data_IF_360439171301
#
_entry.id   IF_360439171301
#
_cell.length_a   1.000
_cell.length_b   1.000
_cell.length_c   1.000
_cell.angle_alpha   90.00
_cell.angle_beta   90.00
_cell.angle_gamma   90.00
#
_symmetry.space_group_name_H-M   'P 1'
#
loop_
_entity.id
_entity.type
_entity.pdbx_description
1 polymer ?
#
# COMPACT_ATOMS: atom_id res chain seq x y z
N UNK A 1 -38.58 51.12 -29.81
CA UNK A 1 -37.27 51.19 -29.45
C UNK A 1 -37.24 49.76 -28.53
N UNK A 2 -35.92 49.11 -28.90
CA UNK A 2 -35.67 47.73 -28.57
C UNK A 2 -34.81 47.91 -26.94
N UNK A 3 -34.92 46.95 -26.43
CA UNK A 3 -33.74 46.81 -25.27
C UNK A 3 -34.39 44.68 -24.87
N UNK A 4 -33.75 43.59 -25.71
CA UNK A 4 -32.25 43.37 -25.52
C UNK A 4 -32.20 43.45 -23.73
N UNK A 5 -32.00 42.26 -23.24
CA UNK A 5 -31.01 41.17 -23.53
C UNK A 5 -31.71 40.05 -22.76
N UNK A 6 -31.46 38.65 -24.05
CA UNK A 6 -31.30 37.46 -23.77
C UNK A 6 -29.68 37.06 -22.67
N UNK A 7 -30.09 36.41 -21.38
CA UNK A 7 -29.15 36.16 -20.56
C UNK A 7 -28.90 35.06 -20.80
N UNK A 8 -27.44 34.62 -21.73
CA UNK A 8 -26.81 33.87 -22.34
C UNK A 8 -26.43 33.45 -20.65
N UNK A 9 -26.57 32.06 -20.44
CA UNK A 9 -26.23 31.66 -19.14
C UNK A 9 -24.98 30.97 -20.00
N UNK A 10 -23.88 31.72 -19.58
CA UNK A 10 -22.15 31.31 -20.26
C UNK A 10 -22.17 29.44 -19.22
N UNK A 11 -21.96 28.64 -19.95
CA UNK A 11 -21.81 27.52 -19.14
C UNK A 11 -20.25 27.88 -18.71
N UNK A 12 -20.60 27.85 -17.14
CA UNK A 12 -19.34 28.03 -16.43
C UNK A 12 -18.89 26.53 -16.57
N UNK A 13 -17.39 26.52 -17.26
CA UNK A 13 -17.11 25.24 -17.46
C UNK A 13 -16.32 24.93 -16.03
N UNK A 14 -17.00 24.47 -15.60
CA UNK A 14 -16.47 24.18 -14.02
C UNK A 14 -15.52 23.11 -14.48
N UNK A 15 -13.77 23.27 -14.49
CA UNK A 15 -13.14 22.15 -14.38
C UNK A 15 -12.34 21.47 -12.98
N UNK A 16 -13.64 20.97 -13.05
CA UNK A 16 -13.31 19.23 -11.97
C UNK A 16 -12.19 18.68 -13.02
N UNK A 17 -10.88 19.45 -12.07
CA UNK A 17 -9.43 19.06 -12.05
C UNK A 17 -9.42 18.02 -11.19
N UNK A 18 -10.04 16.64 -11.59
CA UNK A 18 -9.63 15.52 -11.46
C UNK A 18 -8.57 15.08 -10.47
N UNK A 19 -8.45 15.32 -9.67
CA UNK A 19 -6.76 15.29 -8.69
C UNK A 19 -6.19 13.98 -10.15
N UNK A 20 -5.33 14.35 -10.81
CA UNK A 20 -4.25 13.71 -11.77
C UNK A 20 -3.96 12.72 -10.47
N UNK A 21 -4.69 11.13 -11.09
CA UNK A 21 -4.19 10.11 -9.95
C UNK A 21 -2.86 9.79 -9.27
N UNK A 22 -2.65 10.44 -8.33
CA UNK A 22 -1.58 10.36 -7.63
C UNK A 22 -1.50 8.88 -7.64
N UNK A 23 0.03 8.76 -8.35
CA UNK A 23 0.24 7.41 -8.73
C UNK A 23 -0.07 6.78 -7.30
N UNK A 24 -0.91 5.65 -7.28
CA UNK A 24 -0.61 4.99 -5.79
C UNK A 24 0.61 4.62 -5.70
N UNK A 25 0.93 4.72 -4.81
CA UNK A 25 2.45 4.97 -4.60
C UNK A 25 2.38 3.79 -3.65
N UNK A 26 3.08 2.59 -3.95
CA UNK A 26 2.99 1.41 -2.63
C UNK A 26 3.57 2.08 -1.35
N UNK A 27 4.60 3.17 -1.73
CA UNK A 27 5.51 3.39 -0.38
C UNK A 27 5.11 4.24 0.74
N UNK A 28 4.46 5.42 -0.81
CA UNK A 28 4.11 6.95 -0.08
C UNK A 28 3.30 6.33 1.08
N UNK A 29 3.20 7.24 2.58
CA UNK A 29 2.81 7.16 3.51
C UNK A 29 2.68 5.72 3.98
N UNK A 30 3.18 4.96 3.34
CA UNK A 30 3.78 3.85 4.06
C UNK A 30 4.01 3.51 5.46
N UNK A 31 4.70 3.74 5.54
CA UNK A 31 6.07 3.23 6.70
C UNK A 31 5.68 4.51 8.20
N UNK A 32 5.39 3.85 9.20
CA UNK A 32 5.34 4.95 10.21
C UNK A 32 6.36 4.62 11.48
N UNK A 33 6.71 5.27 12.65
CA UNK A 33 7.34 5.13 13.77
C UNK A 33 6.62 4.22 14.43
N UNK A 34 6.93 2.96 15.06
CA UNK A 34 6.22 2.15 15.79
C UNK A 34 6.89 2.98 17.56
N UNK A 35 6.25 2.71 18.79
CA UNK A 35 4.52 2.11 18.86
C UNK A 35 3.84 2.92 18.08
N UNK A 36 2.71 2.95 17.16
CA UNK A 36 1.66 3.83 17.29
C UNK A 36 0.81 2.80 18.25
N UNK A 37 -0.52 3.29 18.25
CA UNK A 37 -1.64 2.77 19.07
C UNK A 37 -2.09 1.95 17.44
N UNK A 38 -2.24 0.71 17.54
CA UNK A 38 -2.75 -0.05 16.10
C UNK A 38 -4.31 -0.16 16.40
N UNK A 39 -5.79 0.74 15.73
CA UNK A 39 -7.09 0.59 15.59
C UNK A 39 -6.68 -1.08 14.17
N UNK A 40 -5.92 -1.69 14.36
CA UNK A 40 -5.93 -3.06 13.36
C UNK A 40 -5.65 -4.09 13.89
N UNK A 41 -5.46 -5.19 13.64
CA UNK A 41 -4.62 -6.75 13.61
C UNK A 41 -2.79 -6.04 13.17
N UNK A 42 -2.35 -6.06 14.33
CA UNK A 42 -0.40 -6.28 14.47
C UNK A 42 -0.23 -7.52 13.56
N UNK A 43 0.66 -7.50 12.87
CA UNK A 43 1.28 -8.40 12.04
C UNK A 43 2.51 -7.93 12.53
N UNK A 44 3.31 -9.51 13.81
CA UNK A 44 4.90 -9.38 13.97
C UNK A 44 5.32 -9.91 12.33
N UNK A 45 6.19 -8.81 11.84
CA UNK A 45 6.98 -9.34 10.99
C UNK A 45 7.98 -10.29 10.61
N UNK A 46 8.65 -9.99 12.00
CA UNK A 46 10.29 -11.11 12.17
C UNK A 46 9.65 -12.30 12.68
N UNK A 47 8.74 -12.33 13.25
CA UNK A 47 7.99 -13.75 13.62
C UNK A 47 8.39 -15.01 12.19
N UNK A 48 8.87 -16.02 12.29
CA UNK A 48 8.98 -17.27 11.62
C UNK A 48 7.86 -17.14 10.37
N UNK A 49 8.97 -17.72 9.19
CA UNK A 49 8.02 -17.32 8.11
C UNK A 49 6.16 -18.40 7.73
N UNK A 50 6.45 -19.61 8.64
CA UNK A 50 5.11 -20.19 8.77
C UNK A 50 4.05 -19.50 9.08
N UNK A 51 4.33 -18.09 10.18
CA UNK A 51 3.03 -17.55 11.45
C UNK A 51 2.94 -16.49 10.27
N UNK A 52 3.87 -15.98 9.69
CA UNK A 52 3.77 -14.50 8.86
C UNK A 52 2.86 -15.37 7.68
N UNK A 53 3.18 -16.52 7.12
CA UNK A 53 2.37 -16.84 5.87
C UNK A 53 0.86 -17.57 6.12
N UNK A 54 0.62 -18.13 7.26
CA UNK A 54 -0.15 -18.48 8.42
C UNK A 54 -1.86 -17.15 8.30
N UNK A 55 -0.47 -15.96 9.04
CA UNK A 55 -1.39 -14.76 8.88
C UNK A 55 -2.26 -14.18 8.01
N UNK A 56 -1.01 -13.95 6.56
CA UNK A 56 -1.20 -13.76 5.15
C UNK A 56 -2.48 -14.26 4.73
N UNK A 57 -2.68 -15.86 4.68
CA UNK A 57 -3.53 -16.36 4.24
C UNK A 57 -4.82 -15.79 4.98
N UNK A 58 -4.72 -15.84 6.27
CA UNK A 58 -6.10 -14.95 6.88
C UNK A 58 -6.63 -13.67 6.64
N UNK A 59 -5.27 -12.78 6.33
CA UNK A 59 -5.15 -11.39 5.97
C UNK A 59 -6.30 -11.95 4.78
N UNK A 60 -5.87 -11.81 3.49
CA UNK A 60 -5.83 -11.49 2.45
C UNK A 60 -7.73 -12.30 2.31
N UNK A 61 -8.07 -13.16 3.04
CA UNK A 61 -9.60 -13.16 3.06
C UNK A 61 -10.82 -12.36 3.93
N UNK A 62 -9.89 -11.00 4.55
CA UNK A 62 -10.12 -10.37 5.47
C UNK A 62 -10.92 -9.57 5.10
N UNK A 63 -12.06 -8.49 5.22
CA UNK A 63 -12.13 -7.03 4.75
C UNK A 63 -11.57 -6.33 6.18
N UNK A 64 -10.90 -6.30 6.94
CA UNK A 64 -9.92 -5.75 7.51
C UNK A 64 -8.43 -5.60 7.24
N UNK A 65 -7.97 -4.52 7.22
CA UNK A 65 -6.18 -4.41 6.74
C UNK A 65 -5.94 -4.47 8.50
N UNK A 66 -4.64 -4.78 8.15
CA UNK A 66 -3.47 -4.77 9.30
C UNK A 66 -2.04 -3.93 9.05
N UNK A 67 -1.25 -3.91 10.15
CA UNK A 67 0.17 -3.39 10.57
C UNK A 67 0.97 -4.62 10.62
N UNK A 68 1.77 -4.00 9.55
CA UNK A 68 3.26 -4.74 9.91
C UNK A 68 3.97 -4.27 10.85
N UNK A 69 4.63 -5.04 11.95
CA UNK A 69 5.76 -4.49 12.44
C UNK A 69 6.88 -4.92 12.12
N UNK A 70 8.27 -4.33 11.63
CA UNK A 70 8.97 -4.84 11.70
C UNK A 70 10.88 -4.31 12.15
N UNK A 71 11.78 -4.95 12.21
CA UNK A 71 12.80 -4.36 12.51
C UNK A 71 13.64 -4.09 11.69
N UNK A 72 13.42 -4.59 10.36
CA UNK A 72 14.33 -4.25 9.54
C UNK A 72 13.94 -3.54 7.75
N UNK A 73 14.33 -3.29 6.93
CA UNK A 73 13.93 -2.85 6.09
C UNK A 73 13.81 -4.01 4.91
N UNK A 74 14.64 -4.71 4.40
CA UNK A 74 14.59 -6.49 3.92
C UNK A 74 13.11 -6.90 4.52
N UNK A 75 13.12 -7.03 5.83
CA UNK A 75 11.85 -7.72 6.33
C UNK A 75 10.84 -7.04 5.98
N UNK A 76 10.83 -6.11 6.07
CA UNK A 76 9.49 -4.72 5.33
C UNK A 76 9.13 -5.41 3.84
N UNK A 77 10.44 -5.38 2.77
CA UNK A 77 10.19 -5.98 1.78
C UNK A 77 9.82 -6.87 1.50
N UNK A 78 10.06 -7.81 2.44
CA UNK A 78 10.04 -9.23 2.20
C UNK A 78 8.12 -9.52 2.83
N UNK A 79 7.47 -8.24 3.69
CA UNK A 79 6.55 -8.20 3.82
C UNK A 79 5.22 -8.03 2.57
N UNK A 80 5.84 -7.07 1.98
CA UNK A 80 5.11 -6.10 1.13
C UNK A 80 5.11 -7.44 0.12
N UNK A 81 6.15 -8.10 -0.70
CA UNK A 81 6.06 -9.01 -1.53
C UNK A 81 5.39 -10.25 -1.01
N UNK A 82 4.94 -10.51 -0.15
CA UNK A 82 4.47 -11.83 0.31
C UNK A 82 2.97 -11.23 0.79
N UNK A 83 2.58 -10.39 1.04
CA UNK A 83 1.18 -9.75 0.93
C UNK A 83 0.81 -9.69 -0.27
N UNK A 84 1.58 -8.88 -1.32
CA UNK A 84 1.02 -9.20 -2.81
C UNK A 84 0.82 -10.48 -3.04
N UNK A 85 1.84 -11.19 -3.38
CA UNK A 85 1.94 -12.82 -3.11
C UNK A 85 0.30 -13.89 -2.86
N UNK A 86 -0.09 -13.33 -1.34
CA UNK A 86 -0.95 -13.44 -0.79
C UNK A 86 -3.14 -13.11 -1.47
N UNK A 87 -2.12 -11.57 -2.08
CA UNK A 87 -3.39 -10.92 -2.75
C UNK A 87 -3.80 -12.21 -4.19
N UNK A 88 -2.43 -12.49 -4.68
CA UNK A 88 -2.32 -13.04 -6.24
C UNK A 88 -2.72 -14.48 -6.13
N UNK A 89 -2.62 -15.34 -4.97
CA UNK A 89 -2.86 -16.77 -4.92
C UNK A 89 -1.73 -17.08 -4.60
N UNK A 90 -0.69 -16.34 -4.62
CA UNK A 90 1.05 -16.81 -5.25
C UNK A 90 1.76 -17.29 -4.07
N UNK A 91 3.13 -18.10 -4.13
CA UNK A 91 3.50 -18.90 -2.93
C UNK A 91 4.34 -17.12 -2.07
N UNK A 92 3.75 -17.67 -0.84
CA UNK A 92 3.78 -16.75 0.04
C UNK A 92 5.13 -16.45 0.51
N UNK A 93 5.62 -18.10 0.91
CA UNK A 93 6.76 -18.58 1.53
C UNK A 93 8.05 -18.28 0.59
N UNK A 94 7.73 -18.11 -0.62
CA UNK A 94 8.80 -17.84 -1.78
C UNK A 94 8.72 -16.53 -1.75
N UNK A 95 8.02 -15.63 -2.17
CA UNK A 95 8.20 -14.41 -1.79
C UNK A 95 8.78 -13.79 -0.56
N UNK A 96 8.38 -14.10 0.80
CA UNK A 96 8.88 -13.95 1.79
C UNK A 96 10.65 -13.88 1.87
N UNK A 97 10.80 -15.41 1.01
CA UNK A 97 12.35 -15.58 1.04
C UNK A 97 12.94 -15.12 0.11
N UNK A 98 12.34 -14.44 -1.10
CA UNK A 98 12.75 -13.99 -1.81
C UNK A 98 12.20 -12.79 -2.82
N UNK A 99 11.76 -12.13 -2.45
CA UNK A 99 10.75 -10.96 -2.70
C UNK A 99 11.25 -9.83 -3.82
N UNK A 100 10.09 -10.58 -4.90
CA UNK A 100 10.46 -10.08 -6.60
C UNK A 100 9.47 -8.87 -6.82
N UNK A 101 10.97 -7.81 -6.58
CA UNK A 101 10.71 -6.56 -7.06
C UNK A 101 10.42 -5.72 -7.75
N UNK A 102 10.69 -6.77 -9.68
CA UNK A 102 9.87 -6.18 -10.64
C UNK A 102 8.80 -6.69 -10.39
N UNK A 103 7.92 -7.90 -10.08
CA UNK A 103 6.91 -7.79 -9.94
C UNK A 103 5.84 -6.68 -9.11
N UNK A 104 6.47 -6.53 -7.94
CA UNK A 104 6.29 -5.02 -7.24
C UNK A 104 5.92 -3.97 -8.09
N UNK A 105 7.10 -3.55 -8.59
CA UNK A 105 7.21 -2.03 -9.70
C UNK A 105 6.08 -2.40 -10.80
N UNK A 106 5.91 -3.45 -11.46
CA UNK A 106 5.52 -3.53 -12.09
C UNK A 106 3.50 -3.78 -12.24
N UNK A 107 3.03 -3.66 -10.64
CA UNK A 107 2.16 -3.77 -10.34
C UNK A 107 0.81 -2.52 -10.84
N UNK A 108 -0.38 -3.13 -11.38
CA UNK A 108 -1.07 -2.05 -11.92
C UNK A 108 -1.65 -0.94 -10.97
N UNK A 109 -2.72 -0.16 -11.15
CA UNK A 109 -3.19 0.54 -9.88
C UNK A 109 -4.15 0.20 -9.08
N UNK A 110 -5.35 -1.05 -9.57
CA UNK A 110 -6.10 -1.52 -8.98
C UNK A 110 -5.06 -2.41 -7.66
N UNK A 111 -4.39 -2.97 -8.24
CA UNK A 111 -3.58 -4.05 -7.06
C UNK A 111 -2.75 -3.38 -5.89
N UNK A 112 -1.89 -2.22 -6.75
CA UNK A 112 -1.92 -1.44 -5.38
C UNK A 112 -2.54 -0.51 -4.36
N UNK A 113 -3.92 -0.19 -5.14
CA UNK A 113 -4.60 -0.36 -4.09
C UNK A 113 -5.21 -1.30 -3.24
N UNK A 114 -5.24 -2.39 -3.82
CA UNK A 114 -5.71 -3.43 -2.75
C UNK A 114 -4.76 -3.69 -1.64
N UNK A 115 -3.33 -3.76 -1.94
CA UNK A 115 -2.58 -3.72 -1.03
C UNK A 115 -2.47 -2.92 0.05
N UNK A 116 -2.67 -1.62 -0.22
CA UNK A 116 -3.10 -0.45 0.33
C UNK A 116 -3.89 -0.50 1.69
N UNK A 117 -4.87 -1.70 1.02
CA UNK A 117 -6.13 -1.60 1.75
C UNK A 117 -6.12 -2.39 2.89
N UNK A 118 -4.88 -3.75 2.48
CA UNK A 118 -5.19 -4.92 3.28
C UNK A 118 -3.69 -4.53 4.44
N UNK A 119 -2.72 -3.83 3.81
CA UNK A 119 -1.17 -3.72 4.30
C UNK A 119 -1.37 -2.28 4.60
N UNK A 120 -2.51 -1.52 5.94
CA UNK A 120 -2.21 -0.46 6.44
C UNK A 120 -1.27 0.69 6.45
N UNK A 121 -0.20 -0.26 7.59
CA UNK A 121 1.18 0.53 7.46
C UNK A 121 2.04 -0.49 7.55
N UNK A 122 3.45 -0.02 7.47
CA UNK A 122 5.20 -1.00 8.02
C UNK A 122 5.25 0.19 9.01
N UNK A 123 5.19 -0.12 10.27
CA UNK A 123 5.62 0.18 11.77
C UNK A 123 6.98 -0.58 11.89
N UNK A 124 7.69 0.69 12.49
CA UNK A 124 9.41 -0.04 12.41
C UNK A 124 10.17 1.67 13.81
N UNK A 125 11.03 0.56 14.55
CA UNK A 125 12.00 1.78 15.38
C UNK A 125 13.00 2.50 14.67
N UNK A 126 13.02 2.43 13.01
CA UNK A 126 13.98 3.08 12.31
C UNK A 126 13.10 2.91 10.93
N UNK A 127 12.00 4.21 10.96
CA UNK A 127 10.97 4.51 9.65
C UNK A 127 11.81 4.42 8.90
N UNK A 128 12.62 5.67 8.44
CA UNK A 128 13.99 6.14 7.39
C UNK A 128 14.53 5.25 6.83
N UNK A 129 15.41 4.06 7.62
CA UNK A 129 15.97 3.35 7.42
C UNK A 129 14.86 1.89 5.92
N UNK A 130 13.88 1.85 7.01
CA UNK A 130 12.87 1.06 5.68
C UNK A 130 12.00 1.86 4.91
N UNK A 131 11.63 2.78 4.87
CA UNK A 131 11.48 3.94 3.89
C UNK A 131 12.61 3.93 2.62
N UNK A 132 13.93 3.94 3.41
CA UNK A 132 14.91 3.58 1.86
C UNK A 132 14.89 2.60 1.43
N UNK A 133 14.63 1.49 2.58
CA UNK A 133 15.24 0.52 1.75
C UNK A 133 13.82 -0.24 0.78
N UNK A 134 12.28 0.32 0.86
CA UNK A 134 11.45 0.18 0.10
C UNK A 134 11.08 1.02 -1.00
N UNK A 135 12.26 2.59 -0.93
CA UNK A 135 12.44 3.26 -1.90
C UNK A 135 12.79 2.84 -3.36
N UNK A 136 13.70 1.61 -3.61
CA UNK A 136 13.35 0.54 -4.64
C UNK A 136 12.32 0.48 -5.37
N UNK A 137 11.08 0.42 -5.23
CA UNK A 137 9.67 0.20 -5.49
C UNK A 137 9.10 1.29 -6.05
N UNK A 138 9.45 2.86 -5.29
CA UNK A 138 8.88 3.56 -6.30
C UNK A 138 9.81 4.44 -7.65
N UNK A 139 10.58 3.83 -8.08
CA UNK A 139 11.51 3.79 -9.29
C UNK A 139 10.95 3.20 -10.46
#
# INVERSE_FOLDING_TARGET
MPHDSSSASEPVLVSLGVPATAHASLVDGLVRPAPAVPDAPVLDGDAPDEQVSAFLVGAAHTEIGFVARVESGERALAIVAATAAALCGEDIRAALRRPDIAFLRGLKPPAVHALREVLLAVESDTPDEVAHHLGVLAS
#
